data_IF_505385703524
#
_entry.id   IF_505385703524
#
_cell.length_a   1.000
_cell.length_b   1.000
_cell.length_c   1.000
_cell.angle_alpha   90.00
_cell.angle_beta   90.00
_cell.angle_gamma   90.00
#
_symmetry.space_group_name_H-M   'P 1'
#
loop_
_entity.id
_entity.type
_entity.pdbx_description
1 polymer ?
#
# COMPACT_ATOMS: atom_id res chain seq x y z
N UNK A 1 22.94 -5.59 -32.97
CA UNK A 1 22.39 -5.08 -32.19
C UNK A 1 21.86 -5.95 -31.92
N UNK A 2 21.31 -6.90 -30.64
CA UNK A 2 20.85 -7.44 -29.75
C UNK A 2 19.25 -6.84 -29.91
N UNK A 3 18.28 -7.38 -30.31
CA UNK A 3 17.00 -6.95 -30.29
C UNK A 3 16.39 -7.19 -29.03
N UNK A 4 16.21 -6.51 -28.11
CA UNK A 4 15.50 -6.46 -26.63
C UNK A 4 14.32 -7.75 -27.07
N UNK A 5 14.44 -8.77 -25.85
CA UNK A 5 13.15 -9.70 -25.48
C UNK A 5 11.89 -9.01 -24.89
N UNK A 6 11.31 -8.75 -26.12
CA UNK A 6 9.72 -7.70 -25.17
C UNK A 6 9.51 -8.93 -24.38
N UNK A 7 9.23 -10.00 -24.44
CA UNK A 7 8.58 -10.93 -23.64
C UNK A 7 9.18 -10.91 -22.27
N UNK A 8 10.63 -10.95 -22.55
CA UNK A 8 11.45 -10.96 -21.07
C UNK A 8 10.80 -9.65 -20.37
N UNK A 9 10.88 -8.46 -21.19
CA UNK A 9 11.11 -7.27 -20.60
C UNK A 9 9.87 -6.77 -19.29
N UNK A 10 8.55 -7.28 -20.04
CA UNK A 10 7.13 -6.95 -19.80
C UNK A 10 7.32 -7.00 -17.77
N UNK A 11 7.83 -8.28 -17.38
CA UNK A 11 7.55 -8.74 -15.60
C UNK A 11 8.15 -8.02 -15.36
N UNK A 12 9.73 -7.38 -15.36
CA UNK A 12 10.26 -7.07 -14.71
C UNK A 12 10.11 -5.67 -14.81
N UNK A 13 9.16 -4.85 -16.10
CA UNK A 13 8.74 -3.67 -15.72
C UNK A 13 7.31 -3.41 -15.49
N UNK A 14 6.71 -4.47 -14.89
CA UNK A 14 5.75 -4.48 -14.09
C UNK A 14 6.15 -4.82 -12.45
N UNK A 15 6.81 -5.74 -12.18
CA UNK A 15 7.40 -5.83 -10.96
C UNK A 15 8.08 -4.25 -10.80
N UNK A 16 9.08 -3.43 -11.53
CA UNK A 16 9.38 -2.84 -11.26
C UNK A 16 8.48 -1.48 -10.93
N UNK A 17 7.09 -1.19 -11.71
CA UNK A 17 6.44 0.00 -11.59
C UNK A 17 5.77 -0.31 -10.42
N UNK A 18 5.36 -1.71 -9.98
CA UNK A 18 4.41 -2.24 -8.76
C UNK A 18 5.83 -1.68 -7.69
N UNK A 19 6.38 -2.14 -7.49
CA UNK A 19 7.61 -1.63 -6.66
C UNK A 19 7.80 -0.54 -5.97
N UNK A 20 7.47 0.47 -6.95
CA UNK A 20 7.71 1.86 -7.00
C UNK A 20 6.12 2.49 -5.97
N UNK A 21 4.82 1.50 -6.83
CA UNK A 21 3.50 2.38 -6.46
C UNK A 21 3.29 1.25 -4.90
N UNK A 22 3.86 0.66 -4.90
CA UNK A 22 3.67 -0.01 -3.64
C UNK A 22 4.61 0.76 -2.32
N UNK A 23 5.84 1.19 -3.02
CA UNK A 23 6.88 2.02 -1.72
C UNK A 23 5.68 3.66 -1.69
N UNK A 24 5.46 4.42 -2.62
CA UNK A 24 4.94 5.39 -2.68
C UNK A 24 3.05 5.11 -1.43
N UNK A 25 2.93 4.19 -1.79
CA UNK A 25 1.67 3.68 -1.02
C UNK A 25 2.25 3.57 0.68
N UNK A 26 3.28 3.01 1.02
CA UNK A 26 4.19 2.99 2.28
C UNK A 26 4.53 4.56 2.78
N UNK A 27 4.81 5.03 2.00
CA UNK A 27 5.78 6.45 2.53
C UNK A 27 5.37 7.39 2.02
N UNK A 28 3.71 7.61 1.58
CA UNK A 28 2.76 8.55 1.18
C UNK A 28 3.06 9.43 2.12
N UNK A 29 2.85 8.91 4.07
CA UNK A 29 2.98 10.31 4.72
C UNK A 29 4.34 9.87 5.49
N UNK A 30 5.48 10.65 4.80
CA UNK A 30 6.69 11.10 5.37
C UNK A 30 7.17 12.22 5.01
N UNK A 31 6.50 12.78 4.17
CA UNK A 31 6.68 14.00 4.29
C UNK A 31 5.55 14.95 3.78
N UNK A 32 5.66 16.40 3.86
CA UNK A 32 4.25 17.06 4.09
C UNK A 32 3.73 17.26 2.76
N UNK A 33 4.94 17.27 1.54
CA UNK A 33 4.24 17.90 -0.08
C UNK A 33 4.82 16.20 -0.49
N UNK A 34 4.69 15.28 -0.27
CA UNK A 34 4.87 13.67 -0.51
C UNK A 34 3.36 13.07 -0.83
N UNK A 35 2.98 13.57 -2.82
CA UNK A 35 2.08 12.96 -2.78
C UNK A 35 0.76 13.43 -2.00
N UNK A 36 0.24 14.80 -2.34
CA UNK A 36 -1.03 15.04 -2.32
C UNK A 36 -2.33 14.33 -2.29
N UNK A 37 -3.05 14.05 -1.41
CA UNK A 37 -4.41 13.40 -1.66
C UNK A 37 -4.15 11.81 -1.79
N UNK A 38 -2.83 11.07 -1.46
CA UNK A 38 -1.97 9.59 -1.46
C UNK A 38 -2.51 9.21 0.26
N UNK A 39 -3.54 9.73 0.81
CA UNK A 39 -3.86 9.44 2.09
C UNK A 39 -5.07 7.49 1.85
N UNK A 40 -5.24 7.25 2.95
CA UNK A 40 -6.21 6.19 3.00
C UNK A 40 -7.47 6.86 3.06
N UNK A 41 -7.65 7.66 3.60
CA UNK A 41 -8.76 8.54 4.27
C UNK A 41 -8.62 9.61 4.86
N UNK A 42 -9.11 10.79 4.40
CA UNK A 42 -8.76 12.16 5.04
C UNK A 42 -10.12 12.34 6.38
N UNK A 43 -9.42 12.76 7.42
CA UNK A 43 -10.76 13.16 8.49
C UNK A 43 -11.05 14.79 8.45
N UNK A 44 -12.25 15.26 8.30
CA UNK A 44 -12.28 16.69 8.81
C UNK A 44 -12.72 17.62 10.08
N UNK A 45 -12.29 17.93 10.61
CA UNK A 45 -12.53 18.06 12.07
C UNK A 45 -13.39 19.92 12.30
N UNK A 46 -14.27 20.68 12.87
CA UNK A 46 -14.37 22.09 13.19
C UNK A 46 -13.44 22.86 12.83
N UNK A 47 -13.61 23.97 13.00
CA UNK A 47 -12.34 25.33 12.74
C UNK A 47 -12.55 25.37 14.23
N UNK A 48 -10.96 24.66 14.72
CA UNK A 48 -10.77 25.21 15.94
C UNK A 48 -10.22 26.45 16.12
N UNK A 49 -10.60 27.68 16.75
CA UNK A 49 -10.44 28.74 16.79
C UNK A 49 -8.84 29.04 17.36
N UNK A 50 -7.86 29.62 16.53
CA UNK A 50 -6.66 30.05 16.44
C UNK A 50 -5.43 29.55 17.82
N UNK A 51 -6.43 29.51 18.74
CA UNK A 51 -5.51 29.08 20.38
C UNK A 51 -5.99 27.48 20.69
N UNK A 52 -6.25 27.04 20.00
CA UNK A 52 -7.03 25.54 20.32
C UNK A 52 -5.91 24.68 20.08
N UNK A 53 -4.96 24.61 19.19
CA UNK A 53 -4.15 23.38 18.90
C UNK A 53 -4.90 22.71 18.15
N UNK A 54 -6.14 22.75 17.73
CA UNK A 54 -7.10 21.73 16.53
C UNK A 54 -6.56 21.33 14.81
N UNK A 55 -6.44 20.70 14.68
CA UNK A 55 -6.31 20.54 13.19
C UNK A 55 -7.58 20.46 12.06
N UNK A 56 -7.41 21.26 11.36
CA UNK A 56 -9.25 21.09 10.72
C UNK A 56 -8.66 19.81 9.31
N UNK A 57 -7.73 19.19 9.56
CA UNK A 57 -8.23 17.73 8.80
C UNK A 57 -6.67 16.93 9.03
N UNK A 58 -7.15 15.49 8.95
CA UNK A 58 -6.20 14.76 9.88
C UNK A 58 -6.10 13.25 7.95
N UNK A 59 -4.88 13.15 7.18
CA UNK A 59 -4.50 12.25 6.44
C UNK A 59 -3.73 11.53 7.05
N UNK A 60 -4.62 10.08 7.08
CA UNK A 60 -4.05 8.49 7.07
C UNK A 60 -3.57 8.13 6.25
N UNK A 61 -2.26 7.69 6.38
CA UNK A 61 -1.74 6.67 5.43
C UNK A 61 -1.21 5.91 6.37
N UNK A 62 -1.11 4.41 5.49
CA UNK A 62 -0.47 2.76 5.99
C UNK A 62 0.19 3.37 7.18
N UNK A 63 1.53 4.07 7.46
CA UNK A 63 2.44 3.87 8.53
C UNK A 63 2.65 4.90 9.37
N UNK A 64 1.52 6.14 8.65
CA UNK A 64 1.61 7.37 9.56
C UNK A 64 0.80 8.25 9.63
N UNK A 65 0.16 9.15 9.87
CA UNK A 65 -0.87 10.35 9.50
C UNK A 65 -0.19 11.55 9.52
N UNK A 66 -0.99 12.55 8.78
CA UNK A 66 -0.44 13.95 8.56
C UNK A 66 -1.70 14.89 8.83
N UNK A 67 -1.30 16.06 9.44
CA UNK A 67 -2.64 17.20 9.80
C UNK A 67 -2.21 18.48 9.38
N UNK A 68 -3.23 19.25 9.25
CA UNK A 68 -3.00 20.41 9.04
C UNK A 68 -4.44 20.87 8.98
N UNK A 69 -4.36 22.64 7.99
CA UNK A 69 -5.63 23.62 8.12
C UNK A 69 -5.71 23.61 6.80
N UNK A 70 -6.88 23.61 6.48
CA UNK A 70 -7.48 24.13 4.94
C UNK A 70 -6.84 25.32 4.93
N UNK A 71 -6.10 26.05 3.52
CA UNK A 71 -6.04 27.49 3.46
C UNK A 71 -7.67 27.67 2.58
N UNK A 72 -8.28 28.75 3.29
CA UNK A 72 -9.28 29.44 2.93
C UNK A 72 -9.10 29.89 1.49
N UNK A 73 -9.27 29.63 0.25
CA UNK A 73 -9.12 29.89 -1.27
C UNK A 73 -9.70 31.23 -1.79
N UNK A 74 -9.03 32.20 -1.99
CA UNK A 74 -9.74 33.17 -2.66
C UNK A 74 -10.73 33.19 -3.80
N UNK A 75 -11.90 33.97 -3.51
CA UNK A 75 -13.26 33.83 -4.01
C UNK A 75 -12.75 33.49 -5.78
N UNK A 76 -13.24 32.23 -5.72
CA UNK A 76 -13.04 31.76 -7.53
C UNK A 76 -12.03 30.85 -7.90
N UNK A 77 -11.33 30.53 -7.21
CA UNK A 77 -10.85 28.65 -7.41
C UNK A 77 -11.23 27.61 -6.72
N UNK A 78 -11.57 26.37 -7.68
CA UNK A 78 -11.70 24.85 -7.24
C UNK A 78 -10.81 24.43 -6.07
N UNK A 79 -11.43 24.74 -5.10
CA UNK A 79 -10.78 23.37 -4.18
C UNK A 79 -10.04 23.96 -2.85
N UNK A 80 -10.22 24.19 -1.78
CA UNK A 80 -9.89 24.19 -0.85
C UNK A 80 -8.01 23.78 -1.13
N UNK A 81 -6.99 24.17 -0.86
CA UNK A 81 -5.74 24.17 -1.08
C UNK A 81 -5.42 23.53 0.67
N UNK A 82 -5.08 22.20 0.80
CA UNK A 82 -4.64 21.73 2.33
C UNK A 82 -3.14 22.31 2.54
N UNK A 83 -2.91 22.86 3.82
CA UNK A 83 -1.41 23.55 4.13
C UNK A 83 -1.30 22.17 5.32
N UNK A 84 -0.40 21.13 5.08
CA UNK A 84 0.07 20.22 5.78
C UNK A 84 1.15 20.51 6.58
N UNK A 85 0.79 20.55 8.16
CA UNK A 85 1.58 21.61 9.18
C UNK A 85 3.04 20.43 9.47
N UNK A 86 1.95 19.42 10.11
CA UNK A 86 2.77 18.28 11.19
C UNK A 86 2.45 16.74 10.00
N UNK A 87 3.34 16.04 10.38
CA UNK A 87 3.15 14.13 9.95
C UNK A 87 3.61 13.54 11.70
N UNK A 88 3.09 12.78 11.93
CA UNK A 88 3.61 11.46 12.85
C UNK A 88 4.78 10.70 12.58
N UNK A 89 5.44 10.64 13.45
CA UNK A 89 6.69 9.34 13.00
C UNK A 89 6.13 7.76 12.54
N UNK A 90 6.77 7.50 11.34
CA UNK A 90 6.49 6.15 10.92
C UNK A 90 6.76 5.16 11.77
N UNK A 91 5.33 3.96 11.76
CA UNK A 91 5.39 2.97 12.68
C UNK A 91 4.75 2.07 11.75
N UNK A 92 5.71 0.69 11.67
CA UNK A 92 5.31 -0.53 11.17
C UNK A 92 3.88 -1.16 11.24
N UNK A 93 3.40 -0.66 12.57
CA UNK A 93 2.10 -0.92 13.03
C UNK A 93 1.12 0.24 13.47
N UNK A 94 1.37 1.12 12.86
CA UNK A 94 1.00 2.32 13.04
C UNK A 94 -0.79 2.09 13.33
N UNK A 95 -1.42 2.53 14.21
CA UNK A 95 -3.18 2.81 14.32
C UNK A 95 -3.65 4.23 14.84
N UNK A 96 -4.15 4.50 13.82
CA UNK A 96 -4.87 5.91 14.09
C UNK A 96 -5.81 5.63 15.35
N UNK A 97 -5.50 6.49 16.75
CA UNK A 97 -6.29 6.44 17.58
C UNK A 97 -7.01 7.51 17.70
N UNK A 98 -8.45 7.66 17.02
CA UNK A 98 -8.88 8.87 17.22
C UNK A 98 -9.13 9.59 18.63
N UNK A 99 -8.80 9.10 19.86
CA UNK A 99 -8.87 9.30 21.19
C UNK A 99 -7.83 10.14 21.78
N UNK A 100 -6.97 10.14 20.95
CA UNK A 100 -5.61 10.98 21.38
C UNK A 100 -5.27 11.94 20.72
N UNK A 101 -6.39 11.87 18.93
CA UNK A 101 -5.86 12.74 17.79
C UNK A 101 -6.71 14.09 18.33
N UNK A 102 -7.78 13.73 18.80
CA UNK A 102 -8.72 15.02 19.18
C UNK A 102 -9.20 15.39 20.41
N UNK A 103 -8.46 16.77 20.90
CA UNK A 103 -9.28 17.21 21.46
C UNK A 103 -10.12 16.79 22.88
N UNK A 104 -9.93 17.23 24.08
CA UNK A 104 -11.18 16.76 24.88
C UNK A 104 -12.63 18.08 24.59
N UNK A 105 -12.18 18.77 23.90
CA UNK A 105 -13.36 20.18 23.49
C UNK A 105 -13.84 19.45 22.67
N UNK A 106 -13.84 18.73 21.92
CA UNK A 106 -14.10 17.72 20.51
C UNK A 106 -14.47 16.36 21.23
N UNK A 107 -14.12 15.69 22.43
CA UNK A 107 -14.37 14.49 22.78
C UNK A 107 -15.58 14.43 23.77
N UNK A 108 -15.43 15.58 24.30
CA UNK A 108 -16.46 15.58 25.73
C UNK A 108 -17.44 17.13 25.46
N UNK A 109 -17.35 17.80 24.39
CA UNK A 109 -18.61 18.40 23.44
C UNK A 109 -19.32 17.81 23.96
N UNK A 110 -20.78 18.71 23.94
CA UNK A 110 -22.68 18.12 24.21
C UNK A 110 -22.68 17.37 23.64
N UNK A 111 -21.99 17.08 22.13
CA UNK A 111 -22.79 16.59 20.69
C UNK A 111 -21.56 15.33 20.47
N UNK A 112 -20.59 15.39 20.89
CA UNK A 112 -19.66 13.72 20.54
C UNK A 112 -19.73 12.41 21.45
N UNK A 113 -20.80 12.38 22.10
CA UNK A 113 -20.28 10.70 23.04
C UNK A 113 -20.74 9.78 22.27
N UNK A 114 -19.47 9.39 21.62
CA UNK A 114 -18.82 8.04 20.98
C UNK A 114 -19.97 6.71 21.76
N UNK A 115 -20.70 5.98 21.49
CA UNK A 115 -21.44 5.02 21.86
C UNK A 115 -19.96 3.58 22.12
N UNK A 116 -20.29 2.66 22.67
CA UNK A 116 -19.24 1.92 23.33
C UNK A 116 -19.23 0.80 21.66
N UNK A 117 -20.22 0.69 21.32
CA UNK A 117 -20.33 -0.43 19.93
C UNK A 117 -19.65 0.73 19.01
N UNK A 118 -18.58 2.24 18.36
CA UNK A 118 -17.90 2.39 18.06
C UNK A 118 -16.45 2.18 18.61
N UNK A 119 -16.37 2.38 19.87
CA UNK A 119 -15.13 1.91 19.80
C UNK A 119 -14.47 0.11 20.11
N UNK A 120 -15.65 -0.42 20.38
CA UNK A 120 -15.36 -1.62 19.69
C UNK A 120 -14.49 -1.81 18.25
N UNK A 121 -15.41 -0.65 17.34
CA UNK A 121 -15.13 -0.85 15.84
C UNK A 121 -13.80 -0.19 16.05
N UNK A 122 -13.13 0.64 16.49
CA UNK A 122 -11.58 1.10 16.08
C UNK A 122 -11.19 0.06 16.79
N UNK A 123 -11.05 -0.82 18.02
CA UNK A 123 -10.51 -1.69 18.08
C UNK A 123 -9.87 -2.82 16.52
N UNK A 124 -11.02 -3.46 15.66
CA UNK A 124 -11.09 -4.08 14.70
C UNK A 124 -10.47 -3.06 13.64
N UNK A 125 -10.71 -1.61 13.61
CA UNK A 125 -9.69 -0.51 12.83
C UNK A 125 -8.30 -1.52 13.44
N UNK A 126 -7.81 -0.48 14.25
CA UNK A 126 -6.65 -1.20 14.76
C UNK A 126 -5.70 -2.00 14.11
N UNK A 127 -6.72 -4.09 13.91
CA UNK A 127 -5.90 -4.95 13.69
C UNK A 127 -5.96 -4.97 12.81
N UNK A 128 -6.94 -4.35 11.60
CA UNK A 128 -7.23 -4.35 9.73
C UNK A 128 -5.84 -3.32 9.95
N UNK A 129 -6.07 -2.43 10.37
CA UNK A 129 -4.87 -1.64 9.43
C UNK A 129 -3.12 -1.82 9.69
N UNK A 130 -3.10 -2.62 10.78
CA UNK A 130 -1.54 -3.17 11.61
C UNK A 130 -1.20 -4.35 10.72
N UNK A 131 -3.04 -5.21 9.83
CA UNK A 131 -2.05 -6.51 9.20
C UNK A 131 -2.52 -5.97 8.01
N UNK A 132 -2.78 -4.89 7.25
CA UNK A 132 -2.44 -4.58 6.21
C UNK A 132 -0.77 -3.52 5.68
N UNK A 133 -0.75 -2.84 6.99
CA UNK A 133 0.77 -2.48 6.56
C UNK A 133 1.49 -3.93 7.32
N UNK A 134 1.58 -4.64 7.17
CA UNK A 134 1.97 -6.21 7.53
C UNK A 134 2.36 -6.66 5.92
N UNK A 135 1.17 -6.99 5.57
CA UNK A 135 1.05 -7.38 4.10
C UNK A 135 1.13 -6.60 2.82
N UNK A 136 1.50 -4.89 2.65
CA UNK A 136 2.58 -4.13 2.07
C UNK A 136 3.83 -4.46 2.62
N UNK A 137 4.46 -4.72 3.28
CA UNK A 137 5.97 -4.58 4.04
C UNK A 137 6.51 -6.39 3.19
N UNK A 138 5.14 -7.68 3.38
CA UNK A 138 5.68 -8.73 2.86
C UNK A 138 6.06 -8.49 1.67
N UNK A 139 4.71 -8.22 0.47
CA UNK A 139 4.85 -7.90 -0.86
C UNK A 139 5.81 -7.10 -1.63
N UNK A 140 6.25 -5.63 -0.94
CA UNK A 140 7.15 -4.87 -1.22
C UNK A 140 8.64 -5.78 -1.15
N UNK A 141 8.79 -6.75 0.15
CA UNK A 141 9.83 -7.73 0.05
C UNK A 141 10.20 -8.47 -0.85
N UNK A 142 8.85 -9.07 -0.98
CA UNK A 142 9.03 -9.91 -1.88
C UNK A 142 8.95 -9.59 -3.55
N UNK A 143 8.70 -8.77 -4.20
CA UNK A 143 8.55 -7.99 -5.34
C UNK A 143 10.07 -7.62 -5.10
N UNK A 144 10.79 -7.05 -4.36
CA UNK A 144 12.11 -6.48 -4.51
C UNK A 144 13.09 -7.70 -4.31
N UNK A 145 12.74 -9.00 -3.67
CA UNK A 145 13.62 -10.23 -3.66
C UNK A 145 13.36 -10.83 -5.36
N UNK A 146 12.36 -10.49 -6.08
CA UNK A 146 11.88 -10.57 -7.59
C UNK A 146 13.01 -10.05 -8.50
N UNK A 147 13.28 -8.25 -8.13
CA UNK A 147 13.84 -7.15 -8.80
C UNK A 147 15.34 -7.89 -8.81
N UNK A 148 16.13 -7.84 -7.23
CA UNK A 148 17.30 -8.72 -6.68
C UNK A 148 17.57 -10.01 -7.84
N UNK A 149 16.76 -10.93 -7.67
CA UNK A 149 17.37 -11.76 -8.58
C UNK A 149 17.76 -11.66 -10.23
N UNK A 150 16.50 -10.91 -10.51
CA UNK A 150 16.46 -10.51 -11.78
C UNK A 150 17.71 -9.12 -12.14
N UNK A 151 18.49 -8.97 -11.31
CA UNK A 151 19.64 -8.27 -11.36
C UNK A 151 20.99 -8.70 -11.31
N UNK A 152 20.78 -10.21 -10.15
CA UNK A 152 21.92 -11.03 -10.23
C UNK A 152 22.09 -12.06 -11.21
N UNK A 153 20.42 -12.39 -11.97
CA UNK A 153 21.05 -13.11 -13.37
C UNK A 153 21.18 -12.60 -14.48
N UNK A 154 21.22 -10.62 -14.37
CA UNK A 154 22.53 -10.50 -15.89
C UNK A 154 23.45 -10.73 -15.33
N UNK A 155 24.01 -10.19 -14.04
CA UNK A 155 25.14 -10.45 -13.67
C UNK A 155 26.32 -12.64 -14.11
N UNK A 156 25.11 -13.18 -13.42
CA UNK A 156 25.45 -14.33 -13.43
C UNK A 156 24.83 -15.28 -14.45
N UNK A 157 25.72 -15.67 -15.50
CA UNK A 157 24.86 -15.64 -16.99
C UNK A 157 24.07 -17.14 -16.43
N UNK A 158 24.07 -18.33 -15.27
CA UNK A 158 24.23 -19.23 -15.56
C UNK A 158 23.08 -19.63 -14.01
N UNK A 159 22.13 -19.67 -14.00
CA UNK A 159 21.21 -20.08 -12.92
C UNK A 159 19.72 -19.77 -13.18
N UNK A 160 18.98 -21.10 -12.92
CA UNK A 160 17.80 -21.68 -13.57
C UNK A 160 16.72 -21.15 -12.13
N UNK A 161 16.57 -19.92 -12.26
CA UNK A 161 15.79 -18.85 -11.27
C UNK A 161 14.14 -19.16 -11.38
N UNK A 162 13.95 -19.64 -13.00
CA UNK A 162 12.33 -20.08 -12.93
C UNK A 162 11.60 -19.97 -11.53
N UNK A 163 11.47 -20.98 -10.68
CA UNK A 163 10.33 -21.14 -9.97
C UNK A 163 10.49 -20.62 -8.38
N UNK A 164 11.73 -19.92 -8.42
CA UNK A 164 12.13 -19.28 -7.42
C UNK A 164 11.24 -17.58 -7.80
N UNK A 165 11.38 -17.16 -9.10
CA UNK A 165 10.59 -16.17 -9.45
C UNK A 165 9.24 -16.23 -9.58
N UNK A 166 8.60 -17.17 -10.14
CA UNK A 166 7.24 -17.76 -9.66
C UNK A 166 6.60 -17.55 -8.49
N UNK A 167 7.53 -17.89 -7.18
CA UNK A 167 6.93 -17.80 -6.26
C UNK A 167 6.73 -16.87 -5.36
N UNK A 168 7.64 -15.93 -5.64
CA UNK A 168 7.82 -14.69 -5.24
C UNK A 168 6.90 -13.64 -6.23
N UNK A 169 6.58 -13.75 -7.01
CA UNK A 169 5.45 -13.25 -7.86
C UNK A 169 4.60 -13.44 -7.49
N UNK A 170 3.75 -14.53 -6.88
CA UNK A 170 2.99 -15.32 -6.55
C UNK A 170 2.39 -14.56 -5.23
N UNK A 171 3.77 -14.34 -3.96
CA UNK A 171 3.65 -14.01 -2.70
C UNK A 171 3.19 -12.62 -2.58
N UNK A 172 4.09 -11.84 -3.46
CA UNK A 172 3.96 -10.78 -3.47
C UNK A 172 2.26 -10.02 -4.21
N UNK A 173 2.03 -10.55 -5.33
CA UNK A 173 0.76 -10.33 -5.87
C UNK A 173 -0.62 -11.08 -4.74
N UNK A 174 -0.46 -11.88 -3.86
CA UNK A 174 -1.13 -11.77 -2.69
C UNK A 174 -1.54 -11.38 -2.24
N UNK A 175 -0.03 -10.89 -1.45
CA UNK A 175 0.30 -10.02 -0.49
C UNK A 175 -0.10 -8.47 -0.35
N UNK A 176 -0.41 -7.84 -1.72
CA UNK A 176 -0.84 -6.77 -2.29
C UNK A 176 -2.16 -6.60 -2.46
N UNK A 177 -2.96 -7.96 -3.15
CA UNK A 177 -4.30 -7.87 -3.38
C UNK A 177 -5.01 -8.18 -1.48
N UNK A 178 -4.52 -8.62 -1.33
CA UNK A 178 -4.89 -8.59 0.29
C UNK A 178 -4.91 -7.45 1.06
N UNK A 179 -3.83 -6.52 1.16
CA UNK A 179 -3.75 -5.45 1.73
C UNK A 179 -4.22 -4.29 0.79
N UNK A 180 -4.44 -4.71 -0.70
CA UNK A 180 -6.06 -3.48 -1.28
C UNK A 180 -7.01 -3.65 -0.79
N UNK A 181 -7.45 -5.02 -0.63
CA UNK A 181 -8.62 -5.25 -0.25
C UNK A 181 -8.77 -4.74 1.16
N UNK A 182 -8.01 -4.76 2.10
CA UNK A 182 -8.52 -4.00 3.32
C UNK A 182 -8.51 -2.94 3.69
N UNK A 183 -7.10 -2.33 2.80
CA UNK A 183 -7.30 -0.37 2.86
C UNK A 183 -8.69 0.18 1.95
N UNK A 184 -9.57 -0.99 1.18
CA UNK A 184 -10.56 -0.70 0.35
C UNK A 184 -11.80 -0.97 1.53
N UNK A 185 -11.89 -1.94 2.48
CA UNK A 185 -12.58 -2.09 3.67
C UNK A 185 -11.95 -0.71 4.38
N UNK A 186 -11.13 -0.91 4.99
CA UNK A 186 -11.26 0.34 5.68
C UNK A 186 -11.46 1.80 5.46
N UNK A 187 -10.87 2.06 4.43
CA UNK A 187 -11.44 3.22 3.67
C UNK A 187 -12.91 3.71 3.40
N UNK A 188 -13.76 2.83 3.36
CA UNK A 188 -15.01 2.62 2.67
C UNK A 188 -15.79 2.58 4.27
N UNK A 189 -15.96 1.50 4.85
CA UNK A 189 -16.16 1.46 6.18
C UNK A 189 -16.03 2.90 7.59
N UNK A 190 -15.03 2.58 7.72
CA UNK A 190 -14.51 3.89 8.43
C UNK A 190 -15.10 5.22 8.21
N UNK A 191 -15.04 5.70 6.96
CA UNK A 191 -15.31 7.05 5.80
C UNK A 191 -16.96 7.08 6.71
N UNK A 192 -17.58 6.00 5.99
CA UNK A 192 -19.28 6.07 6.64
C UNK A 192 -19.21 5.86 7.47
N UNK A 193 -18.98 4.94 8.79
CA UNK A 193 -18.94 5.05 10.35
C UNK A 193 -19.28 6.75 10.67
N UNK A 194 -18.03 7.24 10.03
CA UNK A 194 -17.77 8.65 10.70
C UNK A 194 -18.48 9.78 10.87
N UNK A 195 -18.59 9.39 8.67
CA UNK A 195 -20.17 10.66 8.59
C UNK A 195 -21.40 10.09 8.90
N UNK A 196 -21.60 9.13 9.45
CA UNK A 196 -22.99 8.47 9.93
C UNK A 196 -23.47 9.38 11.24
N UNK A 197 -21.88 9.64 12.12
CA UNK A 197 -22.05 9.91 13.65
C UNK A 197 -21.57 11.22 13.74
N UNK A 198 -20.83 11.90 12.86
CA UNK A 198 -20.41 13.17 13.06
C UNK A 198 -20.97 14.27 12.84
N UNK A 199 -22.24 14.11 11.63
CA UNK A 199 -23.03 15.07 11.35
C UNK A 199 -23.45 16.49 12.73
N UNK A 200 -23.55 15.60 14.08
CA UNK A 200 -23.92 16.52 14.77
C UNK A 200 -22.48 17.60 15.46
N UNK A 201 -21.73 17.47 14.67
CA UNK A 201 -20.26 18.03 15.00
C UNK A 201 -19.53 18.86 13.96
N UNK A 202 -20.12 18.37 13.34
CA UNK A 202 -19.47 19.16 12.16
C UNK A 202 -18.10 18.35 11.52
N UNK A 203 -18.02 16.97 11.93
CA UNK A 203 -16.84 16.46 11.58
C UNK A 203 -17.07 15.09 10.40
N UNK A 204 -16.22 14.76 9.38
CA UNK A 204 -16.64 14.33 8.15
C UNK A 204 -15.58 13.67 7.75
N UNK A 205 -15.51 12.32 6.92
CA UNK A 205 -14.40 12.09 6.31
C UNK A 205 -14.94 11.67 4.87
N UNK A 206 -13.65 11.34 4.42
CA UNK A 206 -13.41 11.13 3.05
C UNK A 206 -12.12 10.46 2.51
N UNK A 207 -12.65 9.27 1.49
CA UNK A 207 -11.44 7.96 1.06
C UNK A 207 -10.97 8.62 0.37
N UNK A 208 -9.45 8.16 0.16
CA UNK A 208 -8.74 8.78 -0.52
C UNK A 208 -8.43 7.77 -2.02
N UNK A 209 -8.59 8.71 -2.95
CA UNK A 209 -9.14 7.35 -4.53
C UNK A 209 -7.86 7.63 -5.13
N UNK A 210 -7.02 8.15 -4.66
CA UNK A 210 -5.08 8.00 -5.40
C UNK A 210 -4.77 7.31 -4.74
N UNK A 211 -4.23 6.90 -3.48
CA UNK A 211 -3.98 5.38 -2.78
C UNK A 211 -4.69 3.89 -3.52
N UNK A 212 -6.06 4.02 -3.09
CA UNK A 212 -6.73 2.87 -3.77
C UNK A 212 -6.28 2.40 -5.48
N UNK A 213 -6.34 3.39 -5.99
CA UNK A 213 -5.79 3.56 -7.23
C UNK A 213 -4.36 3.24 -7.81
N UNK A 214 -3.53 3.59 -6.90
CA UNK A 214 -2.19 3.30 -6.99
C UNK A 214 -2.37 1.51 -6.39
N UNK A 215 -2.90 1.35 -5.23
CA UNK A 215 -3.00 -0.11 -4.70
C UNK A 215 -2.94 -1.05 -5.34
N UNK A 216 -4.00 -0.69 -6.40
CA UNK A 216 -5.12 -1.90 -7.09
C UNK A 216 -4.29 -1.73 -8.30
N UNK A 217 -3.68 -0.80 -8.98
CA UNK A 217 -2.47 -0.97 -10.38
C UNK A 217 -1.06 -1.48 -9.56
N UNK A 218 -0.77 -1.43 -8.41
CA UNK A 218 0.60 -2.32 -7.84
C UNK A 218 -0.47 -3.82 -8.15
N UNK A 219 -1.16 -4.28 -7.80
CA UNK A 219 -1.63 -5.52 -7.08
C UNK A 219 -2.10 -6.33 -9.22
N UNK A 220 -2.46 -5.51 -9.86
CA UNK A 220 -2.84 -5.94 -11.06
C UNK A 220 -1.97 -6.26 -11.42
N UNK A 221 -0.59 -5.57 -11.66
CA UNK A 221 1.02 -4.98 -12.31
C UNK A 221 1.24 -6.47 -12.10
N UNK A 222 1.18 -7.29 -10.02
CA UNK A 222 1.73 -8.00 -10.03
C UNK A 222 0.96 -9.71 -10.13
N UNK A 223 -0.03 -9.54 -10.27
CA UNK A 223 -0.88 -10.62 -11.24
C UNK A 223 -0.72 -10.50 -12.43
N UNK A 224 -0.81 -9.78 -13.03
CA UNK A 224 -0.56 -9.91 -14.45
C UNK A 224 1.52 -10.14 -14.84
N UNK A 225 2.22 -10.52 -13.95
CA UNK A 225 3.88 -10.96 -13.85
C UNK A 225 3.74 -12.10 -13.44
N UNK A 226 2.61 -12.85 -12.21
CA UNK A 226 2.58 -13.71 -11.66
C UNK A 226 2.24 -15.04 -12.93
N UNK A 227 1.26 -14.34 -13.91
CA UNK A 227 1.08 -15.18 -15.04
C UNK A 227 1.83 -15.72 -16.09
N UNK A 228 2.53 -14.33 -16.13
CA UNK A 228 3.40 -14.02 -17.43
C UNK A 228 4.53 -15.42 -17.10
N UNK A 229 5.07 -15.16 -15.50
CA UNK A 229 6.19 -15.78 -15.13
C UNK A 229 5.29 -17.44 -15.17
N UNK A 230 4.16 -18.10 -14.94
CA UNK A 230 3.87 -19.14 -15.22
C UNK A 230 3.84 -19.72 -16.62
N UNK A 231 2.97 -18.91 -17.12
CA UNK A 231 3.27 -19.78 -18.84
C UNK A 231 4.88 -19.67 -19.21
N UNK A 232 5.42 -18.98 -18.99
CA UNK A 232 7.19 -18.85 -18.80
C UNK A 232 7.45 -20.16 -17.79
N UNK A 233 7.20 -20.66 -17.15
CA UNK A 233 7.56 -21.62 -16.63
C UNK A 233 6.93 -22.89 -17.12
N UNK A 234 5.57 -23.18 -17.81
CA UNK A 234 5.00 -24.33 -18.31
C UNK A 234 6.03 -24.44 -19.73
N UNK A 235 6.20 -23.25 -20.39
CA UNK A 235 7.28 -23.26 -21.48
C UNK A 235 8.38 -24.13 -22.16
N UNK A 236 9.02 -24.07 -20.51
CA UNK A 236 10.30 -24.63 -20.43
C UNK A 236 10.72 -26.49 -20.64
N UNK A 237 11.38 -26.25 -21.58
CA UNK A 237 11.52 -27.89 -22.15
C UNK A 237 12.11 -28.73 -20.84
N UNK A 238 11.52 -29.66 -20.78
CA UNK A 238 12.53 -30.66 -19.79
C UNK A 238 13.28 -30.84 -19.95
N UNK A 239 15.03 -30.30 -19.80
CA UNK A 239 15.82 -30.74 -20.35
C UNK A 239 16.36 -31.81 -19.28
N UNK A 240 16.60 -33.14 -20.56
CA UNK A 240 16.85 -34.19 -19.86
C UNK A 240 18.23 -34.26 -18.83
N UNK A 241 18.49 -35.07 -18.32
CA UNK A 241 20.02 -35.00 -16.75
C UNK A 241 20.86 -35.73 -18.13
N UNK A 242 21.78 -35.16 -18.19
CA UNK A 242 22.68 -35.80 -19.41
C UNK A 242 22.95 -37.32 -18.90
N UNK A 243 23.01 -38.31 -19.39
CA UNK A 243 22.71 -39.44 -18.73
C UNK A 243 24.47 -39.87 -18.19
N UNK A 244 24.01 -40.44 -17.50
CA UNK A 244 25.37 -40.95 -16.32
C UNK A 244 26.35 -41.34 -17.11
N UNK A 245 27.50 -41.05 -16.99
CA UNK A 245 28.69 -41.99 -17.21
C UNK A 245 28.91 -43.40 -17.10
N UNK A 246 28.16 -44.03 -16.26
CA UNK A 246 28.31 -45.24 -16.01
C UNK A 246 27.97 -46.12 -17.59
N UNK A 247 27.08 -45.58 -18.59
CA UNK A 247 26.57 -46.67 -19.67
C UNK A 247 27.77 -46.50 -20.90
N UNK A 248 28.93 -45.92 -20.77
CA UNK A 248 30.15 -45.82 -21.22
C UNK A 248 31.21 -46.88 -21.28
N UNK A 249 31.20 -47.49 -20.19
CA UNK A 249 32.17 -49.00 -19.74
C UNK A 249 31.32 -49.91 -20.44
N UNK A 250 30.05 -49.96 -20.57
CA UNK A 250 29.77 -51.29 -20.66
C UNK A 250 29.82 -51.47 -22.39
N UNK A 251 30.73 -51.06 -23.17
CA UNK A 251 30.40 -51.29 -24.80
C UNK A 251 32.05 -51.52 -24.74
N UNK A 252 32.65 -51.41 -23.79
CA UNK A 252 34.75 -51.35 -24.36
C UNK A 252 34.72 -52.91 -23.63
N UNK A 253 33.97 -53.85 -22.92
CA UNK A 253 34.13 -55.13 -22.01
C UNK A 253 33.56 -56.35 -22.89
#
# INVERSE_FOLDING_TARGET
MARPNLKGLFPVAAAFIAFILTLLCLFAGTQRNLLDGADILTLYTPEGGSNSGVHEFYSIHVMSYCQGILDTVEPGAPGSARNVTQCSDRQILFSFDPTNAWSEAITHGPTLEWPRVISDDFHAFRLTTQAMAVMYCVGVSAVGAVLLVRVSSFISRRMQQGPFEFGFFVLGSLSMSIASIIATVVAFEFVALINAHGDGSNVSASYGTKFLGMSWAAAGLLLAGSIVSLVNLIRRPHVESPPDEEGLEKLEG
#
